data_IF_649049114544
#
_entry.id   IF_649049114544
#
_cell.length_a   1.000
_cell.length_b   1.000
_cell.length_c   1.000
_cell.angle_alpha   90.00
_cell.angle_beta   90.00
_cell.angle_gamma   90.00
#
_symmetry.space_group_name_H-M   'P 1'
#
loop_
_entity.id
_entity.type
_entity.pdbx_description
1 polymer ?
#
# COMPACT_ATOMS: atom_id res chain seq x y z
N UNK A 1 -12.52 -10.46 11.93
CA UNK A 1 -13.59 -11.86 11.00
C UNK A 1 -14.06 -12.25 11.65
N UNK A 2 -15.82 -12.21 11.80
CA UNK A 2 -16.74 -12.80 12.36
C UNK A 2 -17.34 -14.17 12.27
N UNK A 3 -17.46 -14.72 10.58
CA UNK A 3 -17.29 -15.91 10.48
C UNK A 3 -16.68 -16.62 9.38
N UNK A 4 -16.23 -17.88 9.21
CA UNK A 4 -15.47 -18.35 8.51
C UNK A 4 -16.22 -19.72 7.76
N UNK A 5 -16.22 -20.23 6.47
CA UNK A 5 -17.48 -20.96 5.81
C UNK A 5 -15.95 -21.70 4.62
N UNK A 6 -16.53 -22.92 4.83
CA UNK A 6 -15.37 -23.85 4.05
C UNK A 6 -16.88 -24.34 2.75
N UNK A 7 -17.87 -24.23 3.19
CA UNK A 7 -18.93 -24.52 2.15
C UNK A 7 -19.37 -23.05 1.54
N UNK A 8 -19.72 -22.98 0.13
CA UNK A 8 -20.03 -21.88 -1.06
C UNK A 8 -20.76 -21.57 -1.42
N UNK A 9 -21.80 -22.71 -1.21
CA UNK A 9 -23.45 -22.32 -0.85
C UNK A 9 -24.00 -21.62 0.72
N UNK A 10 -23.23 -22.05 1.15
CA UNK A 10 -23.22 -21.77 2.59
C UNK A 10 -22.99 -20.18 2.81
N UNK A 11 -21.52 -19.76 2.25
CA UNK A 11 -21.44 -18.85 2.23
C UNK A 11 -21.83 -17.34 1.50
N UNK A 12 -22.63 -18.11 0.31
CA UNK A 12 -23.96 -17.13 -0.42
C UNK A 12 -25.07 -17.00 0.50
N UNK A 13 -25.26 -18.21 0.88
CA UNK A 13 -26.90 -17.87 1.62
C UNK A 13 -26.74 -16.71 2.98
N UNK A 14 -25.29 -17.19 3.34
CA UNK A 14 -25.13 -15.34 4.44
C UNK A 14 -24.68 -14.10 4.07
N UNK A 15 -24.05 -14.41 2.46
CA UNK A 15 -23.86 -12.88 1.85
C UNK A 15 -25.02 -12.41 1.93
N UNK A 16 -25.97 -13.32 0.85
CA UNK A 16 -27.85 -12.74 1.09
C UNK A 16 -28.59 -12.22 2.27
N UNK A 17 -28.54 -13.15 3.18
CA UNK A 17 -29.12 -12.48 4.39
C UNK A 17 -28.10 -10.97 5.02
N UNK A 18 -27.16 -11.25 4.68
CA UNK A 18 -26.40 -10.02 5.20
C UNK A 18 -26.83 -8.89 4.00
N UNK A 19 -27.08 -8.67 2.86
CA UNK A 19 -27.31 -7.77 2.08
C UNK A 19 -29.41 -7.40 2.60
N UNK A 20 -30.06 -8.41 2.54
CA UNK A 20 -31.24 -8.46 3.57
C UNK A 20 -31.20 -7.73 4.62
N UNK A 21 -30.86 -8.21 5.49
CA UNK A 21 -30.83 -7.63 6.84
C UNK A 21 -29.76 -6.25 6.66
N UNK A 22 -29.22 -5.73 5.89
CA UNK A 22 -28.30 -4.33 5.65
C UNK A 22 -27.33 -4.65 7.09
N UNK A 23 -26.97 -5.96 7.23
CA UNK A 23 -25.77 -6.16 8.26
C UNK A 23 -24.83 -6.35 7.83
N UNK A 24 -24.13 -5.52 8.75
CA UNK A 24 -22.19 -5.32 9.10
C UNK A 24 -21.77 -6.18 9.24
N UNK A 25 -21.15 -6.95 8.68
CA UNK A 25 -20.51 -8.12 8.93
C UNK A 25 -19.06 -8.87 7.97
N UNK A 26 -17.89 -9.41 8.65
CA UNK A 26 -16.89 -9.56 8.07
C UNK A 26 -16.61 -11.11 7.76
N UNK A 27 -16.82 -11.87 7.21
CA UNK A 27 -17.14 -13.26 6.39
C UNK A 27 -15.71 -13.55 5.31
N UNK A 28 -15.25 -14.82 5.75
CA UNK A 28 -13.96 -15.17 5.42
C UNK A 28 -14.85 -16.25 4.57
N UNK A 29 -14.22 -17.15 3.67
CA UNK A 29 -13.88 -18.18 2.72
C UNK A 29 -12.67 -18.75 2.57
N UNK A 30 -12.53 -20.37 3.15
CA UNK A 30 -11.70 -21.12 3.01
C UNK A 30 -11.74 -21.76 1.47
N UNK A 31 -10.72 -21.18 0.54
CA UNK A 31 -11.01 -22.11 -0.84
C UNK A 31 -10.74 -21.24 -1.82
N UNK A 32 -11.06 -21.31 -3.25
CA UNK A 32 -10.20 -20.35 -4.15
C UNK A 32 -11.16 -19.36 -4.48
N UNK A 33 -10.26 -18.19 -4.59
CA UNK A 33 -11.72 -17.12 -4.90
C UNK A 33 -11.79 -17.02 -6.29
N UNK A 34 -11.41 -17.66 -7.08
CA UNK A 34 -12.65 -17.48 -8.66
C UNK A 34 -13.48 -18.95 -8.72
N UNK A 35 -13.60 -19.61 -7.51
CA UNK A 35 -14.92 -19.98 -7.43
C UNK A 35 -16.12 -19.24 -6.49
N UNK A 36 -15.49 -17.95 -5.51
CA UNK A 36 -16.74 -17.38 -4.82
C UNK A 36 -17.00 -16.10 -6.37
N UNK A 37 -15.99 -15.80 -7.22
CA UNK A 37 -16.40 -14.49 -7.99
C UNK A 37 -17.34 -15.28 -9.05
N UNK A 38 -17.04 -16.61 -9.90
CA UNK A 38 -18.24 -17.80 -10.25
C UNK A 38 -19.18 -17.75 -9.71
N UNK A 39 -19.52 -17.96 -8.38
CA UNK A 39 -20.47 -18.42 -7.64
C UNK A 39 -21.26 -17.06 -7.92
N UNK A 40 -21.09 -15.96 -7.31
CA UNK A 40 -21.62 -14.98 -7.15
C UNK A 40 -22.15 -14.27 -8.44
N UNK A 41 -21.78 -14.06 -9.37
CA UNK A 41 -22.16 -14.24 -10.84
C UNK A 41 -23.05 -15.37 -11.39
N UNK A 42 -23.33 -16.26 -11.02
CA UNK A 42 -24.21 -17.46 -11.26
C UNK A 42 -25.44 -17.45 -10.72
N UNK A 43 -25.10 -16.62 -9.24
CA UNK A 43 -26.16 -16.67 -8.36
C UNK A 43 -26.76 -15.25 -8.47
N UNK A 44 -26.32 -14.13 -9.66
CA UNK A 44 -26.36 -12.87 -9.26
C UNK A 44 -26.66 -11.85 -8.25
N UNK A 45 -25.45 -12.09 -7.33
CA UNK A 45 -25.57 -11.66 -5.86
C UNK A 45 -24.93 -10.00 -6.87
N UNK A 46 -24.97 -9.15 -6.01
CA UNK A 46 -24.63 -7.65 -6.04
C UNK A 46 -23.35 -7.24 -5.34
N UNK A 47 -22.24 -7.10 -5.96
CA UNK A 47 -20.99 -6.74 -5.26
C UNK A 47 -20.77 -5.14 -5.94
N UNK A 48 -20.49 -4.32 -4.97
CA UNK A 48 -20.13 -3.04 -5.05
C UNK A 48 -18.73 -2.99 -5.34
N UNK A 49 -17.86 -3.37 -4.97
CA UNK A 49 -16.27 -3.12 -4.79
C UNK A 49 -15.58 -5.00 -4.81
N UNK A 50 -14.54 -4.92 -5.93
CA UNK A 50 -14.14 -5.95 -5.91
C UNK A 50 -12.21 -5.53 -5.83
N UNK A 51 -11.58 -6.41 -5.74
CA UNK A 51 -10.04 -6.66 -5.46
C UNK A 51 -9.39 -7.76 -5.51
N UNK A 52 -8.32 -7.65 -6.02
CA UNK A 52 -7.28 -9.07 -5.98
C UNK A 52 -5.88 -8.67 -5.29
N UNK A 53 -5.69 -9.35 -4.43
CA UNK A 53 -3.94 -9.57 -3.69
C UNK A 53 -3.34 -10.36 -3.57
N UNK A 54 -3.74 -11.38 -4.78
CA UNK A 54 -2.88 -12.60 -4.73
C UNK A 54 -1.15 -12.51 -4.84
N UNK A 55 -0.66 -12.86 -4.61
CA UNK A 55 1.11 -12.89 -4.94
C UNK A 55 1.62 -12.89 -5.97
N UNK A 56 1.13 -12.66 -7.23
CA UNK A 56 1.28 -12.63 -8.62
C UNK A 56 2.70 -12.07 -9.17
N UNK A 57 3.63 -11.60 -7.92
CA UNK A 57 5.50 -11.58 -8.17
C UNK A 57 5.35 -12.80 -8.28
N UNK A 58 5.25 -14.03 -8.30
CA UNK A 58 5.95 -15.06 -8.25
C UNK A 58 5.27 -16.46 -8.87
N UNK A 59 4.09 -16.34 -9.85
CA UNK A 59 2.93 -16.99 -10.01
C UNK A 59 3.25 -18.40 -9.76
N UNK A 60 4.44 -18.96 -10.21
CA UNK A 60 4.86 -20.06 -10.97
C UNK A 60 5.57 -21.27 -8.94
N UNK A 61 5.50 -20.05 -8.43
CA UNK A 61 6.14 -20.59 -6.86
C UNK A 61 5.09 -20.82 -6.10
N UNK A 62 3.76 -21.01 -5.98
CA UNK A 62 2.72 -20.71 -5.06
C UNK A 62 2.27 -19.14 -5.08
N UNK A 63 2.45 -18.50 -5.55
CA UNK A 63 1.64 -16.98 -5.13
C UNK A 63 0.19 -17.06 -5.81
N UNK A 64 0.24 -17.77 -6.52
CA UNK A 64 -1.23 -18.35 -7.16
C UNK A 64 -1.56 -19.86 -7.32
N UNK A 65 -2.88 -20.51 -6.53
CA UNK A 65 -2.96 -21.45 -6.28
C UNK A 65 -4.39 -21.89 -7.89
N UNK A 66 -4.08 -23.06 -8.36
CA UNK A 66 -5.44 -23.10 -9.71
C UNK A 66 -6.77 -23.40 -8.86
N UNK A 67 -8.06 -23.24 -9.50
CA UNK A 67 -8.88 -23.38 -9.37
C UNK A 67 -9.44 -25.39 -9.96
N UNK A 68 -10.06 -25.37 -8.91
CA UNK A 68 -10.68 -27.26 -8.60
C UNK A 68 -9.84 -27.86 -8.56
N UNK A 69 -8.45 -27.72 -7.65
CA UNK A 69 -7.46 -27.84 -7.03
C UNK A 69 -7.55 -28.11 -5.65
N UNK A 70 -7.10 -29.07 -4.48
CA UNK A 70 -6.99 -29.16 -3.18
C UNK A 70 -5.47 -28.24 -3.54
N UNK A 71 -4.82 -27.73 -1.81
CA UNK A 71 -4.14 -26.99 -1.88
C UNK A 71 -2.99 -28.03 -1.24
N UNK A 72 -3.02 -29.13 -1.25
CA UNK A 72 -2.24 -30.29 -1.41
C UNK A 72 -1.90 -30.88 -2.95
N UNK A 73 -3.18 -31.27 -3.72
CA UNK A 73 -2.92 -31.15 -5.00
C UNK A 73 -1.99 -30.22 -6.05
N UNK A 74 -2.53 -28.85 -5.17
CA UNK A 74 -1.52 -27.85 -6.03
C UNK A 74 -0.39 -28.03 -5.55
N UNK A 75 0.25 -27.86 -4.32
CA UNK A 75 1.82 -27.89 -4.51
C UNK A 75 2.74 -29.49 -4.60
N UNK A 76 1.70 -30.97 -4.73
CA UNK A 76 2.14 -31.71 -5.41
C UNK A 76 2.35 -31.22 -6.99
N UNK A 77 1.74 -31.15 -7.16
CA UNK A 77 1.54 -30.31 -9.26
C UNK A 77 2.70 -29.53 -9.36
N UNK A 78 2.88 -28.61 -8.34
CA UNK A 78 3.85 -27.41 -8.39
C UNK A 78 5.43 -28.11 -8.58
N UNK A 79 5.81 -29.15 -7.89
CA UNK A 79 6.80 -29.95 -7.10
C UNK A 79 6.53 -30.93 -8.69
N UNK A 80 6.59 -31.57 -8.69
CA UNK A 80 6.51 -32.70 -9.68
C UNK A 80 5.99 -32.58 -11.07
N UNK A 81 5.03 -31.49 -11.11
CA UNK A 81 4.47 -31.13 -12.65
C UNK A 81 4.77 -29.88 -13.36
N UNK A 82 5.84 -29.22 -12.69
CA UNK A 82 5.49 -27.26 -12.44
C UNK A 82 5.26 -26.46 -14.15
N UNK A 83 5.24 -27.39 -15.45
CA UNK A 83 4.48 -26.96 -16.42
C UNK A 83 3.08 -27.35 -16.24
N UNK A 84 2.93 -28.39 -15.85
CA UNK A 84 1.60 -28.17 -15.88
C UNK A 84 0.73 -27.65 -14.54
N UNK A 85 1.69 -27.03 -13.66
CA UNK A 85 1.23 -26.30 -12.33
C UNK A 85 1.09 -24.76 -13.29
N UNK A 86 1.91 -24.17 -13.83
CA UNK A 86 1.58 -23.24 -14.54
C UNK A 86 0.55 -23.02 -15.69
N UNK A 87 0.43 -24.34 -16.65
CA UNK A 87 -0.57 -23.81 -17.43
C UNK A 87 -1.93 -24.14 -16.62
N UNK A 88 -2.37 -24.86 -15.23
CA UNK A 88 -3.49 -24.67 -14.82
C UNK A 88 -3.71 -23.02 -13.62
N UNK A 89 -2.60 -22.79 -13.64
CA UNK A 89 -2.58 -21.45 -13.00
C UNK A 89 -3.06 -20.54 -13.83
N UNK A 90 -2.33 -20.59 -15.62
CA UNK A 90 -3.32 -19.21 -16.32
C UNK A 90 -4.55 -19.87 -16.86
N UNK A 91 -4.91 -20.91 -16.78
CA UNK A 91 -6.26 -21.60 -16.60
C UNK A 91 -7.19 -20.87 -15.75
N UNK A 92 -6.79 -20.82 -14.49
CA UNK A 92 -7.49 -20.22 -13.57
C UNK A 92 -7.17 -18.50 -13.48
N UNK A 93 -6.24 -17.72 -13.77
CA UNK A 93 -6.03 -16.64 -15.03
C UNK A 93 -7.77 -16.33 -15.36
N UNK A 94 -7.33 -17.06 -16.24
CA UNK A 94 -8.27 -16.57 -17.14
C UNK A 94 -9.77 -16.98 -16.85
N UNK A 95 -9.91 -17.59 -16.21
CA UNK A 95 -11.33 -18.01 -14.91
C UNK A 95 -11.54 -16.26 -14.03
N UNK A 96 -10.98 -15.76 -13.78
CA UNK A 96 -10.85 -15.56 -12.57
C UNK A 96 -11.03 -14.11 -13.95
N UNK A 97 -10.29 -13.33 -14.27
CA UNK A 97 -10.86 -11.99 -14.98
C UNK A 97 -12.05 -12.15 -15.59
N UNK A 98 -12.31 -13.55 -16.38
CA UNK A 98 -13.74 -13.56 -17.17
C UNK A 98 -14.80 -13.42 -15.83
N UNK A 99 -14.68 -13.87 -14.67
CA UNK A 99 -15.82 -13.47 -13.47
C UNK A 99 -15.66 -12.06 -13.00
N UNK A 100 -14.58 -11.26 -13.04
CA UNK A 100 -14.30 -9.86 -13.15
C UNK A 100 -14.92 -9.02 -13.93
N UNK A 101 -14.74 -9.53 -15.33
CA UNK A 101 -15.22 -8.78 -16.50
C UNK A 101 -16.63 -8.51 -16.40
N UNK A 102 -17.46 -9.76 -15.71
CA UNK A 102 -19.31 -10.22 -16.14
C UNK A 102 -19.40 -9.41 -14.59
N UNK A 103 -19.05 -8.93 -13.77
CA UNK A 103 -19.11 -8.27 -12.64
C UNK A 103 -19.53 -7.04 -12.55
N UNK A 104 -18.00 -6.40 -13.31
CA UNK A 104 -18.20 -4.97 -14.03
C UNK A 104 -18.85 -4.23 -14.97
N UNK A 105 -19.76 -5.42 -15.71
CA UNK A 105 -20.20 -4.89 -16.91
C UNK A 105 -21.89 -4.63 -15.90
N UNK A 106 -21.63 -5.29 -15.04
CA UNK A 106 -22.74 -5.37 -13.95
C UNK A 106 -22.82 -4.29 -13.00
N UNK A 107 -21.84 -3.13 -13.11
CA UNK A 107 -21.57 -1.78 -11.85
C UNK A 107 -20.60 -2.39 -10.50
N UNK A 108 -20.09 -3.80 -10.73
CA UNK A 108 -19.00 -3.97 -9.31
C UNK A 108 -17.92 -3.03 -9.99
N UNK A 109 -17.22 -1.79 -8.90
CA UNK A 109 -15.81 -1.35 -9.32
C UNK A 109 -15.01 -2.25 -9.12
N UNK A 110 -14.36 -2.49 -9.57
CA UNK A 110 -12.68 -3.68 -9.29
C UNK A 110 -11.37 -2.63 -9.31
N UNK A 111 -10.87 -2.65 -8.78
CA UNK A 111 -8.93 -2.51 -8.47
C UNK A 111 -8.39 -2.98 -8.43
N UNK A 112 -7.08 -3.64 -9.24
CA UNK A 112 -5.90 -4.26 -8.91
C UNK A 112 -5.12 -3.57 -7.77
N UNK A 113 -4.92 -4.61 -6.71
CA UNK A 113 -3.90 -4.27 -5.45
C UNK A 113 -2.37 -3.64 -6.25
N UNK A 114 -2.35 -4.85 -7.13
CA UNK A 114 -0.98 -4.18 -7.88
C UNK A 114 -0.01 -5.35 -7.75
N UNK A 115 -0.34 -6.32 -7.00
CA UNK A 115 0.65 -7.84 -7.23
C UNK A 115 0.96 -8.54 -8.54
N UNK A 116 0.88 -7.71 -9.48
CA UNK A 116 0.63 -8.30 -10.95
C UNK A 116 -0.42 -9.76 -11.29
N UNK A 117 -1.70 -8.67 -10.93
CA UNK A 117 -2.50 -9.84 -11.05
C UNK A 117 -2.69 -9.69 -12.57
N UNK A 118 -3.21 -7.63 -13.26
CA UNK A 118 -3.94 -7.83 -14.49
C UNK A 118 -2.49 -8.30 -15.26
N UNK A 119 -1.16 -7.75 -14.91
CA UNK A 119 -0.43 -8.38 -15.81
C UNK A 119 -0.17 -9.63 -16.19
N UNK A 120 -0.34 -10.44 -15.46
CA UNK A 120 -0.07 -12.06 -15.48
C UNK A 120 -1.51 -12.55 -16.01
N UNK A 121 -2.82 -11.91 -15.83
CA UNK A 121 -3.93 -12.04 -16.52
C UNK A 121 -3.66 -11.87 -17.92
N UNK A 122 -3.43 -10.72 -18.30
CA UNK A 122 -2.40 -10.32 -19.91
C UNK A 122 -1.82 -11.42 -20.61
N UNK A 123 -0.86 -11.65 -19.76
CA UNK A 123 -0.21 -12.41 -20.74
C UNK A 123 -0.62 -14.18 -20.35
N UNK A 124 -1.89 -14.40 -19.70
CA UNK A 124 -2.73 -15.53 -19.78
C UNK A 124 -3.38 -15.19 -20.92
N UNK A 125 -3.50 -14.35 -21.90
CA UNK A 125 -4.20 -14.18 -23.12
C UNK A 125 -5.89 -13.43 -22.57
N UNK A 126 -5.82 -12.91 -21.45
CA UNK A 126 -7.49 -12.49 -21.33
C UNK A 126 -7.60 -11.18 -21.63
N UNK A 127 -8.58 -10.27 -21.62
CA UNK A 127 -9.42 -9.13 -21.77
C UNK A 127 -9.65 -8.37 -20.63
N UNK A 128 -8.07 -7.72 -20.49
CA UNK A 128 -7.87 -6.86 -19.10
C UNK A 128 -7.02 -5.27 -19.80
N UNK A 129 -7.02 -5.61 -21.03
CA UNK A 129 -6.45 -4.55 -21.47
C UNK A 129 -7.45 -3.14 -22.15
N UNK A 130 -7.02 -1.93 -21.54
CA UNK A 130 -7.80 -1.31 -22.27
C UNK A 130 -7.87 -0.85 -23.60
N UNK A 131 -9.35 -0.85 -24.24
CA UNK A 131 -9.26 -0.56 -25.23
C UNK A 131 -9.00 0.55 -26.24
N UNK A 132 -7.89 1.53 -25.41
CA UNK A 132 -7.42 2.57 -25.92
C UNK A 132 -6.50 2.87 -25.03
N UNK A 133 -5.44 2.40 -24.86
CA UNK A 133 -4.30 2.02 -23.71
C UNK A 133 -3.50 3.59 -24.16
N UNK A 134 -3.32 4.13 -22.93
CA UNK A 134 -2.46 5.28 -22.95
C UNK A 134 -1.13 4.53 -21.78
N UNK A 135 -0.23 5.68 -21.74
CA UNK A 135 0.80 5.10 -20.69
C UNK A 135 0.46 5.63 -19.48
N UNK A 136 0.84 4.45 -18.70
CA UNK A 136 0.15 4.77 -16.90
C UNK A 136 -1.56 3.83 -17.24
N UNK A 137 -2.31 3.66 -18.15
CA UNK A 137 -3.58 3.19 -18.56
C UNK A 137 -3.47 2.16 -19.22
N UNK A 138 -2.74 1.46 -19.40
CA UNK A 138 -2.77 0.12 -20.29
C UNK A 138 -3.81 -1.04 -19.34
N UNK A 139 -4.34 -0.50 -18.47
CA UNK A 139 -5.35 -2.29 -18.26
C UNK A 139 -6.90 -1.21 -18.45
N UNK A 140 -8.05 -2.09 -17.99
CA UNK A 140 -9.40 -2.00 -18.18
C UNK A 140 -9.35 -1.13 -16.47
N UNK A 141 -8.53 -1.84 -15.87
CA UNK A 141 -8.99 -1.28 -14.29
C UNK A 141 -7.77 -1.07 -13.40
N UNK A 142 -8.10 0.54 -12.88
CA UNK A 142 -6.58 0.75 -12.27
C UNK A 142 -6.37 0.07 -11.00
N UNK A 143 -5.25 0.34 -10.30
CA UNK A 143 -4.70 -0.46 -9.32
C UNK A 143 -4.86 0.71 -8.34
N UNK A 144 -4.64 -0.20 -7.12
CA UNK A 144 -5.40 0.92 -5.59
C UNK A 144 -4.46 2.65 -5.82
N UNK A 145 -3.30 2.03 -6.22
CA UNK A 145 -2.37 3.48 -6.01
C UNK A 145 -3.21 4.41 -7.04
N UNK A 146 -3.31 3.91 -8.26
CA UNK A 146 -3.63 4.84 -8.86
C UNK A 146 -4.73 5.78 -9.15
N UNK A 147 -6.35 5.05 -8.38
CA UNK A 147 -7.28 5.65 -8.14
C UNK A 147 -7.37 6.47 -6.73
N UNK A 148 -6.88 5.61 -5.73
CA UNK A 148 -6.94 5.27 -4.44
C UNK A 148 -6.20 6.55 -3.77
N UNK A 149 -4.75 5.27 -3.74
CA UNK A 149 -3.78 5.78 -2.43
C UNK A 149 -3.20 7.15 -3.48
N UNK A 150 -2.64 7.05 -4.68
CA UNK A 150 -2.08 8.35 -5.33
C UNK A 150 -2.71 9.22 -4.93
N UNK A 151 -4.00 9.70 -5.49
CA UNK A 151 -4.26 10.69 -5.34
C UNK A 151 -5.01 11.41 -4.07
N UNK A 152 -5.16 10.44 -3.02
CA UNK A 152 -5.66 10.80 -1.69
C UNK A 152 -4.25 10.47 -0.52
N UNK A 153 -3.43 10.00 -0.91
CA UNK A 153 -2.55 9.96 -0.15
C UNK A 153 -1.01 10.18 -0.42
N UNK A 154 -0.57 9.70 -1.17
CA UNK A 154 0.95 9.42 -1.59
C UNK A 154 1.01 10.76 -2.44
N UNK A 155 0.43 11.46 -2.98
CA UNK A 155 0.81 12.46 -3.85
C UNK A 155 0.69 13.62 -3.08
N UNK A 156 -0.27 13.84 -1.80
CA UNK A 156 -0.33 14.54 -0.87
C UNK A 156 0.98 14.12 0.45
N UNK A 157 2.14 13.48 0.02
CA UNK A 157 3.22 13.10 1.11
C UNK A 157 2.92 11.49 2.43
N UNK A 158 1.58 11.68 2.18
CA UNK A 158 1.19 10.51 3.04
C UNK A 158 1.28 9.43 3.07
N UNK A 159 2.03 9.01 3.54
CA UNK A 159 2.47 7.41 3.26
C UNK A 159 2.11 6.74 4.39
N UNK A 160 2.71 4.95 4.33
CA UNK A 160 2.91 4.25 6.48
C UNK A 160 4.08 4.56 6.64
N UNK A 161 3.50 4.93 7.64
CA UNK A 161 4.60 5.13 9.13
C UNK A 161 4.53 4.29 10.30
N UNK A 162 5.41 3.68 10.52
CA UNK A 162 5.38 2.64 11.48
C UNK A 162 6.39 2.46 12.67
N UNK A 163 6.60 2.43 13.50
CA UNK A 163 6.57 2.11 14.79
C UNK A 163 6.21 0.88 15.62
N UNK A 164 7.48 0.26 16.28
CA UNK A 164 7.44 -0.56 17.33
C UNK A 164 8.37 -0.68 18.37
N UNK A 165 7.46 -1.02 19.39
CA UNK A 165 7.86 -0.63 21.23
C UNK A 165 9.00 -1.42 21.32
N UNK A 166 10.37 -1.46 21.05
CA UNK A 166 11.02 -2.94 21.59
C UNK A 166 10.65 -3.60 23.29
N UNK A 167 10.10 -2.86 23.65
CA UNK A 167 10.17 -3.49 25.21
C UNK A 167 8.81 -4.46 25.40
N UNK A 168 8.32 -5.07 23.92
CA UNK A 168 7.16 -5.49 23.96
C UNK A 168 6.22 -5.01 24.82
N UNK A 169 6.15 -4.43 25.63
CA UNK A 169 5.28 -3.66 26.86
C UNK A 169 3.75 -3.19 26.14
N UNK A 170 2.67 -3.25 26.43
CA UNK A 170 1.37 -2.62 25.85
C UNK A 170 1.59 -1.36 26.50
N UNK A 171 1.94 -0.40 27.80
CA UNK A 171 2.04 0.51 28.18
C UNK A 171 2.91 1.54 27.06
N UNK A 172 4.21 0.56 26.64
CA UNK A 172 4.70 1.39 25.27
C UNK A 172 3.98 2.48 24.20
N UNK A 173 3.07 0.97 24.08
CA UNK A 173 2.32 1.25 23.16
C UNK A 173 1.36 2.29 23.19
N UNK A 174 0.48 2.17 24.09
CA UNK A 174 -0.49 2.88 24.73
C UNK A 174 0.08 4.34 24.72
N UNK A 175 1.34 4.48 25.39
CA UNK A 175 1.87 5.71 25.49
C UNK A 175 2.09 6.63 24.12
N UNK A 176 2.58 5.58 22.92
CA UNK A 176 3.02 5.89 21.76
C UNK A 176 1.77 6.38 20.69
N UNK A 177 0.76 5.51 21.12
CA UNK A 177 -0.40 6.18 20.66
C UNK A 177 -1.12 7.33 21.24
N UNK A 178 -0.70 7.84 22.37
CA UNK A 178 -1.42 8.58 23.34
C UNK A 178 -0.37 10.35 22.51
N UNK A 179 0.28 10.17 22.57
CA UNK A 179 1.27 10.84 21.74
C UNK A 179 1.66 11.40 19.93
N UNK A 180 1.21 10.42 19.29
CA UNK A 180 1.19 9.89 17.70
C UNK A 180 -0.93 11.00 18.08
N UNK A 181 -1.19 10.62 18.65
CA UNK A 181 -2.90 11.26 18.75
C UNK A 181 -2.71 13.21 18.77
N UNK A 182 -1.71 13.29 20.10
CA UNK A 182 -1.35 14.66 20.39
C UNK A 182 -0.76 15.17 19.28
N UNK A 183 0.00 14.66 18.85
CA UNK A 183 0.41 15.69 17.61
C UNK A 183 -0.15 15.75 16.72
N UNK A 184 -0.85 14.96 15.87
CA UNK A 184 -1.60 15.10 14.88
C UNK A 184 -2.61 15.86 15.45
N UNK A 185 -3.32 16.20 16.07
CA UNK A 185 -4.51 17.19 16.97
C UNK A 185 -4.01 18.21 17.05
N UNK A 186 -2.93 18.60 17.39
CA UNK A 186 -1.92 20.05 16.86
C UNK A 186 -1.93 20.15 15.47
N UNK A 187 -1.00 19.42 15.07
CA UNK A 187 -1.24 19.57 13.22
C UNK A 187 -2.40 19.90 12.89
N UNK A 188 -3.56 19.44 12.93
CA UNK A 188 -5.24 19.57 12.44
C UNK A 188 -5.26 21.41 12.09
N UNK A 189 -5.01 21.67 13.45
CA UNK A 189 -5.39 22.96 13.56
C UNK A 189 -4.57 24.26 12.98
N UNK A 190 -3.50 23.74 12.60
CA UNK A 190 -2.38 25.15 11.34
C UNK A 190 -2.36 24.09 10.09
N UNK A 191 -2.66 23.30 9.89
CA UNK A 191 -2.76 22.56 8.61
C UNK A 191 -3.86 22.50 7.92
N UNK A 192 -3.82 22.83 6.32
CA UNK A 192 -4.83 23.35 5.19
C UNK A 192 -5.88 22.05 5.10
N UNK A 193 -6.92 22.76 4.77
CA UNK A 193 -8.25 22.23 4.31
C UNK A 193 -8.23 19.98 4.03
N UNK A 194 -7.20 20.18 3.25
CA UNK A 194 -7.04 19.45 1.82
C UNK A 194 -6.52 18.00 2.60
N UNK A 195 -5.71 18.60 3.83
CA UNK A 195 -5.20 17.00 4.25
C UNK A 195 -5.54 17.16 5.47
N UNK A 196 -6.54 17.93 6.31
CA UNK A 196 -6.64 17.35 7.63
C UNK A 196 -7.62 16.24 7.82
N UNK A 197 -8.19 15.37 6.69
CA UNK A 197 -9.53 14.50 6.98
C UNK A 197 -8.05 13.06 7.22
N UNK A 198 -7.22 12.86 6.56
CA UNK A 198 -6.25 11.83 6.71
C UNK A 198 -5.38 11.84 7.90
N UNK A 199 -5.86 13.19 8.98
CA UNK A 199 -5.14 13.31 9.92
C UNK A 199 -5.62 12.82 11.07
N UNK A 200 -7.29 13.29 10.79
CA UNK A 200 -8.56 12.53 11.36
C UNK A 200 -8.81 11.34 11.56
N UNK A 201 -8.85 10.42 10.59
CA UNK A 201 -8.52 9.10 10.01
C UNK A 201 -7.45 8.41 10.60
N UNK A 202 -6.26 9.06 10.83
CA UNK A 202 -5.14 8.04 11.69
C UNK A 202 -5.68 8.41 12.89
N UNK A 203 -6.21 9.39 13.68
CA UNK A 203 -6.73 9.51 14.59
C UNK A 203 -8.06 8.54 14.99
N UNK A 204 -8.55 8.07 14.31
CA UNK A 204 -9.79 7.08 14.66
C UNK A 204 -9.55 6.18 14.67
N UNK A 205 -8.42 5.49 13.53
CA UNK A 205 -8.00 4.42 13.44
C UNK A 205 -6.83 3.82 14.79
N UNK A 206 -6.20 4.70 15.17
CA UNK A 206 -5.39 4.56 16.36
C UNK A 206 -5.96 4.40 17.84
N UNK A 207 -7.44 5.12 18.03
CA UNK A 207 -8.34 5.06 18.97
C UNK A 207 -9.34 4.00 19.07
N UNK A 208 -9.37 3.39 17.60
CA UNK A 208 -10.04 2.49 17.67
C UNK A 208 -9.53 1.02 17.87
N UNK A 209 -8.39 0.88 17.57
CA UNK A 209 -7.16 -0.19 17.44
C UNK A 209 -7.86 -1.45 17.75
N UNK A 210 -7.77 -1.34 19.45
CA UNK A 210 -7.58 -1.90 20.25
C UNK A 210 -9.39 -2.73 20.24
N UNK A 211 -10.43 -1.88 19.81
CA UNK A 211 -11.97 -2.54 19.68
C UNK A 211 -12.24 -3.36 18.22
N UNK A 212 -11.01 -2.57 17.61
CA UNK A 212 -11.29 -3.19 16.70
C UNK A 212 -10.51 -4.84 16.57
N UNK A 213 -9.49 -4.76 17.01
CA UNK A 213 -8.75 -6.18 17.26
C UNK A 213 -7.61 -5.81 16.21
N UNK A 214 -7.37 -4.65 15.79
CA UNK A 214 -6.01 -4.46 14.97
C UNK A 214 -4.42 -4.61 15.27
N UNK A 215 -4.25 -5.58 15.25
CA UNK A 215 -3.38 -6.32 15.80
C UNK A 215 -1.82 -6.76 14.55
N UNK A 216 -1.10 -6.60 14.92
CA UNK A 216 0.42 -6.57 14.07
C UNK A 216 1.06 -7.37 14.50
N UNK A 217 0.76 -8.21 15.58
CA UNK A 217 1.72 -9.40 15.89
C UNK A 217 2.66 -8.77 16.89
N UNK A 218 3.05 -7.78 17.35
CA UNK A 218 3.63 -7.40 18.27
C UNK A 218 3.19 -5.89 18.53
N UNK A 219 3.67 -5.29 19.83
CA UNK A 219 3.72 -3.61 20.06
C UNK A 219 4.00 -2.66 19.62
N UNK A 220 2.84 -2.86 17.91
CA UNK A 220 3.16 -1.57 17.27
C UNK A 220 2.26 -0.97 16.27
N UNK A 221 2.32 0.09 15.91
CA UNK A 221 1.27 0.86 14.82
C UNK A 221 2.03 0.83 13.58
N UNK A 222 0.63 1.57 13.25
CA UNK A 222 1.22 2.06 11.55
C UNK A 222 0.14 2.99 11.45
N UNK A 223 0.14 4.50 10.39
CA UNK A 223 -0.81 5.19 10.16
C UNK A 223 0.17 6.02 8.90
N UNK A 224 -0.98 6.70 8.05
CA UNK A 224 -0.29 7.24 7.37
C UNK A 224 -0.34 8.66 7.10
N UNK A 225 1.41 9.32 7.51
CA UNK A 225 1.54 10.18 7.96
C UNK A 225 2.89 10.81 6.95
N UNK A 226 2.52 12.06 6.30
CA UNK A 226 3.73 12.88 5.48
C UNK A 226 4.64 12.84 6.78
N UNK A 227 6.32 13.96 5.72
CA UNK A 227 7.00 14.31 6.59
C UNK A 227 6.82 14.99 7.57
N UNK A 228 6.15 15.76 8.02
CA UNK A 228 6.38 17.15 9.39
C UNK A 228 5.54 15.97 10.30
N UNK A 229 4.53 14.91 10.14
CA UNK A 229 3.93 14.50 11.00
C UNK A 229 4.95 13.26 11.57
N UNK A 230 6.20 12.75 10.68
CA UNK A 230 6.88 11.98 10.84
C UNK A 230 7.64 12.12 11.68
N UNK A 231 8.35 12.88 11.48
CA UNK A 231 9.27 14.08 12.43
C UNK A 231 9.14 14.58 13.84
N UNK A 232 7.93 15.06 13.66
CA UNK A 232 7.07 15.44 14.69
C UNK A 232 6.43 14.38 15.82
N UNK A 233 6.21 13.29 15.48
CA UNK A 233 5.84 11.73 16.19
C UNK A 233 7.26 11.64 16.45
N UNK A 234 7.99 11.15 15.87
CA UNK A 234 9.30 10.20 15.76
C UNK A 234 10.37 11.42 16.90
N UNK A 235 10.09 12.77 16.72
CA UNK A 235 10.73 13.42 18.33
C UNK A 235 10.38 13.66 19.25
N UNK A 236 9.12 13.02 19.28
CA UNK A 236 8.08 13.26 20.52
C UNK A 236 8.65 12.16 20.98
N UNK A 237 8.37 10.78 20.38
CA UNK A 237 9.20 9.46 20.45
C UNK A 237 9.96 9.05 21.55
N UNK A 238 11.50 9.78 20.71
CA UNK A 238 13.02 9.85 21.10
C UNK A 238 12.73 10.22 22.54
N UNK A 239 11.99 12.00 23.01
CA UNK A 239 12.08 12.73 23.96
C UNK A 239 11.43 11.97 24.73
N UNK A 240 10.26 11.49 24.61
CA UNK A 240 9.80 10.26 26.05
C UNK A 240 10.64 9.22 26.30
N UNK A 241 11.50 8.81 25.50
CA UNK A 241 12.42 7.23 25.30
C UNK A 241 13.74 7.97 25.99
N UNK A 242 14.57 9.54 26.05
CA UNK A 242 15.12 10.17 26.94
C UNK A 242 14.46 10.69 28.31
N UNK A 243 13.44 10.67 28.33
CA UNK A 243 12.76 10.94 30.00
C UNK A 243 12.78 9.51 30.86
N UNK A 244 12.82 8.23 29.82
CA UNK A 244 12.44 7.09 30.70
C UNK A 244 10.85 6.48 30.57
N UNK A 245 10.16 7.32 29.70
CA UNK A 245 8.54 7.01 30.22
C UNK A 245 8.29 5.91 29.16
N UNK A 246 8.90 5.53 27.94
CA UNK A 246 8.94 4.33 27.10
C UNK A 246 10.47 3.60 27.06
N UNK A 247 10.35 2.87 26.33
CA UNK A 247 11.44 1.95 25.71
C UNK A 247 11.71 2.30 24.37
N UNK A 248 13.07 2.09 23.57
CA UNK A 248 13.43 2.40 22.45
C UNK A 248 12.40 1.97 21.75
N UNK A 249 12.37 2.54 20.59
CA UNK A 249 11.37 2.47 19.61
C UNK A 249 12.38 2.02 18.04
N UNK A 250 11.43 1.25 16.87
CA UNK A 250 11.88 1.03 16.18
C UNK A 250 11.10 1.53 14.98
N UNK A 251 11.36 2.78 13.74
CA UNK A 251 10.57 3.22 12.70
C UNK A 251 10.76 2.61 11.70
N UNK A 252 9.82 2.54 10.64
CA UNK A 252 10.19 2.45 9.45
C UNK A 252 8.73 2.71 8.38
N UNK A 253 9.08 2.25 7.37
CA UNK A 253 7.83 2.45 6.01
C UNK A 253 7.50 1.01 5.80
N UNK A 254 6.09 0.65 5.16
CA UNK A 254 5.98 0.03 3.77
C UNK A 254 6.69 -0.04 2.69
N UNK A 255 6.77 -0.67 1.43
CA UNK A 255 7.48 -0.50 0.42
C UNK A 255 6.51 0.04 -0.69
N UNK A 256 5.14 0.03 -0.52
CA UNK A 256 4.54 1.08 -1.02
C UNK A 256 4.31 2.45 -0.22
N UNK A 257 4.75 3.31 -0.37
CA UNK A 257 4.82 4.79 0.13
C UNK A 257 5.01 5.66 -0.33
N UNK A 258 4.94 6.86 -0.29
CA UNK A 258 5.26 8.36 -1.27
C UNK A 258 6.71 8.15 -1.99
N UNK A 259 7.82 7.51 -1.57
CA UNK A 259 8.99 7.09 -2.64
C UNK A 259 8.96 5.98 -2.84
N UNK A 260 7.74 5.06 -2.69
CA UNK A 260 8.24 3.45 -3.22
C UNK A 260 8.13 3.70 -4.50
N UNK A 261 8.68 2.22 -4.95
CA UNK A 261 9.08 1.95 -6.39
C UNK A 261 9.04 0.54 -6.88
N UNK A 262 8.37 0.15 -6.08
CA UNK A 262 8.23 -1.59 -6.19
C UNK A 262 7.58 -1.94 -7.37
N UNK A 263 6.76 -1.56 -8.03
CA UNK A 263 5.67 -1.82 -9.56
C UNK A 263 5.69 -0.29 -10.15
N UNK A 264 5.50 -0.44 -11.05
CA UNK A 264 5.04 0.39 -11.68
C UNK A 264 3.88 0.61 -12.22
N UNK A 265 3.03 -0.39 -12.23
CA UNK A 265 1.85 -0.98 -11.92
C UNK A 265 1.05 -0.92 -11.06
N UNK A 266 1.62 -0.75 -9.38
CA UNK A 266 0.88 -0.36 -8.26
C UNK A 266 1.69 1.17 -7.55
N UNK A 267 2.69 1.34 -7.10
CA UNK A 267 3.32 2.39 -6.76
C UNK A 267 3.61 3.40 -7.02
N UNK A 268 4.10 3.20 -8.74
CA UNK A 268 4.27 4.25 -9.57
C UNK A 268 3.11 4.43 -10.59
N UNK A 269 1.77 3.68 -10.52
CA UNK A 269 1.12 3.80 -11.17
C UNK A 269 0.14 4.93 -11.72
N UNK A 270 0.55 5.85 -10.68
CA UNK A 270 0.02 7.22 -11.22
C UNK A 270 0.87 8.34 -11.67
N UNK A 271 2.09 8.07 -12.29
CA UNK A 271 3.23 8.63 -12.81
C UNK A 271 3.10 8.31 -14.58
N UNK A 272 2.94 9.14 -14.99
CA UNK A 272 2.77 9.27 -16.25
C UNK A 272 3.52 9.72 -17.24
N UNK A 273 4.95 10.24 -16.74
CA UNK A 273 6.01 10.66 -17.68
C UNK A 273 6.96 9.78 -17.94
N UNK A 274 6.80 8.05 -18.01
CA UNK A 274 7.38 7.06 -18.53
C UNK A 274 8.35 7.10 -17.02
N UNK A 275 8.42 7.69 -16.19
CA UNK A 275 9.68 7.48 -15.00
C UNK A 275 9.68 6.84 -13.99
N UNK A 276 8.15 6.20 -14.01
CA UNK A 276 7.33 4.95 -13.29
C UNK A 276 8.47 3.72 -13.82
N UNK A 277 9.03 3.41 -14.51
CA UNK A 277 10.49 2.39 -15.02
C UNK A 277 11.38 2.46 -14.67
N UNK A 278 11.81 3.58 -14.16
CA UNK A 278 13.18 3.38 -13.42
C UNK A 278 13.59 3.20 -12.13
N UNK A 279 14.08 2.14 -12.51
CA UNK A 279 15.01 1.56 -10.88
C UNK A 279 15.98 2.29 -9.91
N UNK A 280 16.46 3.41 -10.99
CA UNK A 280 17.27 4.45 -9.79
C UNK A 280 16.75 5.01 -8.77
N UNK A 281 15.38 5.33 -9.23
CA UNK A 281 14.87 5.70 -7.63
C UNK A 281 14.52 5.17 -6.82
N UNK A 282 14.34 4.18 -6.78
CA UNK A 282 14.42 2.97 -5.15
C UNK A 282 15.69 2.70 -5.03
N UNK A 283 17.39 2.88 -6.10
CA UNK A 283 18.37 2.68 -5.60
C UNK A 283 18.59 4.84 -5.25
N UNK A 284 18.19 5.47 -5.37
CA UNK A 284 18.62 6.60 -5.30
C UNK A 284 17.74 7.26 -3.54
N UNK A 285 17.00 6.79 -3.39
CA UNK A 285 15.78 6.42 -2.29
C UNK A 285 16.73 6.20 -1.15
N UNK A 286 17.00 4.82 -1.12
CA UNK A 286 17.59 3.79 -0.22
C UNK A 286 19.47 4.74 0.31
N UNK A 287 19.82 4.84 -1.03
CA UNK A 287 21.46 5.52 -0.52
C UNK A 287 20.62 6.95 0.19
N UNK A 288 20.08 7.71 -0.29
CA UNK A 288 19.89 8.95 0.49
C UNK A 288 19.68 8.88 1.91
N UNK A 289 18.24 7.49 2.58
CA UNK A 289 17.81 7.20 3.37
C UNK A 289 19.73 6.83 4.59
N UNK A 290 20.33 5.77 3.87
CA UNK A 290 21.61 5.62 4.33
C UNK A 290 22.26 6.69 4.88
N UNK A 291 22.60 7.64 3.90
CA UNK A 291 23.39 8.68 4.12
C UNK A 291 23.03 9.78 5.25
N UNK A 292 21.71 9.75 5.53
CA UNK A 292 20.95 10.53 6.47
C UNK A 292 20.89 9.67 8.13
N UNK A 293 21.44 8.47 8.10
CA UNK A 293 21.39 7.46 9.19
C UNK A 293 20.61 6.88 9.46
N UNK A 294 19.81 6.08 8.48
CA UNK A 294 18.71 5.06 9.02
C UNK A 294 19.67 3.84 9.24
N UNK A 295 19.12 3.59 10.28
CA UNK A 295 20.03 2.24 11.12
C UNK A 295 20.37 0.96 10.41
N UNK A 296 19.07 0.65 9.33
CA UNK A 296 19.54 -0.52 8.23
C UNK A 296 18.59 0.18 7.05
N UNK A 297 18.88 -0.16 5.95
CA UNK A 297 18.37 0.08 4.61
C UNK A 297 18.39 -1.44 4.14
N UNK A 298 17.32 -1.46 3.33
CA UNK A 298 17.19 -2.56 2.38
C UNK A 298 16.86 -2.16 1.10
N UNK A 299 17.43 -3.31 -0.21
CA UNK A 299 17.26 -2.99 -1.25
C UNK A 299 16.45 -4.62 -2.08
N UNK A 300 15.80 -4.53 -2.69
CA UNK A 300 14.79 -5.90 -3.43
C UNK A 300 14.37 -5.82 -4.32
N UNK A 301 14.18 -7.21 -5.05
CA UNK A 301 13.17 -6.84 -6.05
C UNK A 301 11.45 -7.76 -6.10
N UNK A 302 11.30 -7.39 -6.83
CA UNK A 302 9.90 -8.48 -6.67
C UNK A 302 8.76 -8.00 -5.41
N UNK A 303 8.69 -7.25 -4.75
CA UNK A 303 7.57 -7.28 -3.68
C UNK A 303 8.11 -7.84 -2.23
N UNK A 304 9.90 -7.80 -1.74
CA UNK A 304 10.62 -8.28 -1.16
C UNK A 304 10.61 -10.33 -1.15
N UNK A 305 10.66 -10.71 -2.04
CA UNK A 305 10.94 -12.12 -2.69
C UNK A 305 11.94 -12.44 -2.99
N UNK A 306 12.74 -11.28 -3.61
CA UNK A 306 14.33 -11.50 -4.10
C UNK A 306 14.31 -12.03 -5.36
N UNK A 307 13.36 -11.94 -6.50
CA UNK A 307 13.20 -11.44 -8.13
C UNK A 307 12.03 -11.13 -7.90
N UNK A 308 11.96 -10.57 -10.01
CA UNK A 308 11.00 -9.90 -10.23
C UNK A 308 11.53 -8.84 -11.40
N UNK A 309 10.54 -8.27 -11.88
CA UNK A 309 10.66 -6.73 -12.92
C UNK A 309 10.57 -5.60 -12.07
N UNK A 310 10.67 -5.62 -10.66
CA UNK A 310 10.14 -4.09 -9.76
C UNK A 310 11.27 -4.19 -8.99
N UNK A 311 12.02 -2.86 -8.39
CA UNK A 311 13.08 -2.65 -7.46
C UNK A 311 12.37 -1.68 -6.35
N UNK A 312 12.21 -2.05 -5.16
CA UNK A 312 12.17 -1.46 -3.97
C UNK A 312 13.04 -1.38 -2.79
N UNK A 313 12.78 -0.16 -2.20
CA UNK A 313 13.36 0.05 -0.75
C UNK A 313 12.90 0.15 0.44
N UNK A 314 13.31 -0.10 1.59
CA UNK A 314 13.25 0.50 2.89
C UNK A 314 13.75 0.68 4.05
N UNK A 315 13.54 1.29 4.84
CA UNK A 315 14.59 1.91 5.95
C UNK A 315 13.86 0.94 7.34
N UNK A 316 14.78 0.70 8.24
CA UNK A 316 14.56 1.11 9.78
C UNK A 316 15.61 2.01 10.15
N UNK A 317 15.12 2.53 11.22
CA UNK A 317 15.57 3.31 12.29
C UNK A 317 15.03 3.09 14.00
N UNK A 318 16.03 3.16 14.41
CA UNK A 318 15.65 3.09 16.00
C UNK A 318 16.29 4.41 16.90
N UNK A 319 15.06 4.91 17.44
CA UNK A 319 15.33 6.12 18.47
C UNK A 319 15.46 4.98 19.70
N UNK A 320 16.83 5.70 20.65
CA UNK A 320 17.16 5.46 21.76
C UNK A 320 17.02 6.87 22.71
N UNK A 321 16.44 7.61 22.58
CA UNK A 321 16.32 8.43 23.40
C UNK A 321 17.73 9.99 23.12
N UNK A 322 18.88 9.34 22.35
CA UNK A 322 20.07 9.96 22.18
C UNK A 322 19.89 11.35 21.39
N UNK A 323 20.86 12.64 21.16
CA UNK A 323 20.82 13.66 20.75
C UNK A 323 21.01 13.41 19.09
N UNK A 324 21.82 11.98 18.82
CA UNK A 324 21.94 11.31 17.55
C UNK A 324 20.86 11.13 17.09
N UNK A 325 20.03 10.50 17.59
CA UNK A 325 18.99 9.94 17.37
C UNK A 325 18.20 11.24 16.49
N UNK A 326 18.24 12.35 16.94
CA UNK A 326 16.97 13.44 17.25
C UNK A 326 17.76 14.07 15.45
N UNK A 327 18.84 13.92 16.16
CA UNK A 327 19.55 14.38 14.56
C UNK A 327 19.24 13.66 13.19
N UNK A 328 19.59 12.55 13.29
CA UNK A 328 19.20 11.32 12.29
C UNK A 328 17.77 11.52 11.85
N UNK A 329 16.74 11.36 12.71
CA UNK A 329 15.25 11.31 12.55
C UNK A 329 14.73 11.87 11.71
N UNK A 330 15.70 13.61 11.89
CA UNK A 330 15.02 15.27 11.12
C UNK A 330 15.36 15.03 9.83
N UNK A 331 16.37 14.46 9.73
CA UNK A 331 17.56 14.57 8.19
C UNK A 331 16.65 13.27 7.19
N UNK A 332 16.61 12.03 7.75
CA UNK A 332 16.10 10.91 7.15
C UNK A 332 14.54 10.97 6.92
N UNK A 333 13.65 11.09 7.51
CA UNK A 333 12.46 10.97 7.59
C UNK A 333 12.33 12.49 6.74
N UNK A 334 12.56 13.35 6.82
CA UNK A 334 12.38 14.64 5.77
C UNK A 334 12.75 14.03 4.50
N UNK A 335 14.06 13.66 4.13
CA UNK A 335 14.52 13.22 2.55
C UNK A 335 13.47 12.25 2.39
N UNK A 336 13.07 10.79 2.92
CA UNK A 336 12.38 10.22 2.21
C UNK A 336 10.92 10.92 1.75
N UNK A 337 9.89 11.44 2.48
CA UNK A 337 9.07 11.54 2.02
C UNK A 337 9.17 12.92 1.05
N UNK A 338 9.68 13.51 1.37
CA UNK A 338 10.20 14.55 0.31
C UNK A 338 10.88 14.21 -1.26
N UNK A 339 11.61 12.92 -1.40
CA UNK A 339 12.77 12.79 -2.37
C UNK A 339 10.93 12.11 -2.88
N UNK A 340 9.64 11.25 -2.54
CA UNK A 340 9.16 10.73 -3.44
C UNK A 340 8.05 12.27 -3.83
N UNK A 341 7.53 12.77 -3.23
CA UNK A 341 6.78 14.26 -3.57
C UNK A 341 7.50 14.84 -4.72
N UNK A 342 9.17 14.95 -4.72
CA UNK A 342 10.07 15.80 -5.65
C UNK A 342 9.09 15.16 -7.17
N UNK A 343 9.75 13.86 -7.39
CA UNK A 343 9.30 12.70 -8.62
C UNK A 343 8.02 13.30 -8.54
N UNK A 344 6.65 12.62 -8.08
CA UNK A 344 5.41 13.18 -8.18
C UNK A 344 5.02 14.54 -8.34
N UNK A 345 5.66 15.31 -8.35
CA UNK A 345 5.46 16.72 -8.97
C UNK A 345 6.46 16.75 -10.16
N UNK A 346 6.78 16.79 -10.41
CA UNK A 346 7.75 16.12 -11.59
C UNK A 346 7.16 16.02 -13.08
N UNK A 347 6.29 14.72 -12.14
CA UNK A 347 5.12 13.70 -13.23
C UNK A 347 3.81 14.55 -13.18
N UNK A 348 3.68 15.83 -12.26
CA UNK A 348 2.67 16.86 -12.92
C UNK A 348 1.59 16.39 -11.94
N UNK A 349 1.60 15.55 -10.99
CA UNK A 349 0.45 15.02 -10.08
C UNK A 349 -0.10 16.41 -9.41
N UNK A 350 -1.18 16.60 -9.46
CA UNK A 350 -1.60 18.22 -8.56
C UNK A 350 -1.49 18.02 -7.20
N UNK A 351 -1.43 17.39 -5.94
CA UNK A 351 -1.27 16.89 -4.74
C UNK A 351 -0.18 16.84 -4.79
N UNK A 352 1.13 16.49 -5.50
CA UNK A 352 2.47 16.19 -5.32
C UNK A 352 2.91 17.66 -5.60
N UNK A 353 2.90 18.41 -6.56
CA UNK A 353 3.10 20.15 -6.67
C UNK A 353 2.05 20.81 -5.25
N UNK A 354 1.47 20.70 -4.82
CA UNK A 354 0.83 21.24 -3.71
C UNK A 354 1.91 20.88 -2.44
N UNK A 355 2.19 19.51 -2.42
CA UNK A 355 2.72 19.33 -0.99
C UNK A 355 4.29 19.96 -1.22
N UNK A 356 5.03 20.00 -2.36
CA UNK A 356 5.93 20.33 -2.54
C UNK A 356 6.83 21.69 -2.12
N UNK A 357 5.23 22.47 -2.71
CA UNK A 357 5.26 24.03 -2.41
C UNK A 357 5.38 24.44 -1.01
N UNK A 358 4.05 23.59 -0.06
CA UNK A 358 3.96 23.51 1.02
C UNK A 358 5.35 23.13 1.71
N UNK A 359 6.28 22.18 1.06
CA UNK A 359 7.65 21.61 2.14
C UNK A 359 8.55 23.01 1.63
N UNK A 360 8.71 23.29 0.50
CA UNK A 360 9.42 24.90 0.80
C UNK A 360 9.46 25.70 1.11
N UNK A 361 8.15 26.00 1.72
CA UNK A 361 7.52 27.07 2.47
C UNK A 361 7.97 27.05 3.75
N UNK A 362 7.62 25.86 4.11
CA UNK A 362 7.73 25.35 5.79
C UNK A 362 9.47 25.28 5.90
N UNK A 363 10.54 24.59 4.61
CA UNK A 363 11.72 24.44 4.78
C UNK A 363 12.39 25.39 3.80
N UNK A 364 13.03 26.51 3.89
CA UNK A 364 13.71 27.21 3.00
C UNK A 364 15.00 27.09 2.52
N UNK A 365 15.78 26.14 2.98
CA UNK A 365 16.96 25.53 2.48
C UNK A 365 16.08 24.21 1.14
N UNK A 366 15.45 23.76 1.25
CA UNK A 366 14.41 22.97 0.31
C UNK A 366 14.37 23.71 -0.92
N UNK A 367 14.95 23.62 -2.01
CA UNK A 367 14.69 24.37 -3.38
C UNK A 367 14.69 22.66 -4.73
N UNK A 368 13.25 22.42 -5.15
CA UNK A 368 13.04 21.54 -5.54
C UNK A 368 12.61 22.86 -6.84
N UNK A 369 12.66 22.27 -8.59
CA UNK A 369 12.26 23.52 -9.84
C UNK A 369 10.80 22.29 -9.89
N UNK A 370 10.08 23.43 -10.33
CA UNK A 370 8.81 22.95 -10.88
C UNK A 370 8.85 22.28 -11.87
N UNK A 371 8.15 21.34 -12.92
CA UNK A 371 7.85 21.51 -14.44
C UNK A 371 7.30 22.68 -14.93
N UNK A 372 7.39 23.09 -15.93
CA UNK A 372 6.54 24.12 -16.65
C UNK A 372 5.49 23.81 -17.38
N UNK A 373 4.12 23.68 -17.06
CA UNK A 373 2.83 23.38 -17.93
C UNK A 373 2.78 24.00 -19.04
N UNK A 374 2.89 23.23 -19.79
CA UNK A 374 2.29 23.64 -21.49
C UNK A 374 1.08 23.51 -21.95
N UNK A 375 0.50 24.81 -22.10
CA UNK A 375 -0.74 25.41 -22.97
C UNK A 375 -0.99 23.79 -24.10
N UNK A 376 -1.98 23.03 -23.55
CA UNK A 376 -2.76 21.69 -23.96
C UNK A 376 -3.03 22.27 -25.91
N UNK A 377 -3.46 23.50 -26.20
CA UNK A 377 -4.15 24.09 -27.03
C UNK A 377 -2.72 24.50 -28.11
N UNK A 378 -1.54 24.19 -27.42
CA UNK A 378 -0.39 24.28 -28.68
C UNK A 378 -0.22 23.15 -29.44
N UNK A 379 -0.65 21.98 -28.82
CA UNK A 379 -0.74 20.89 -29.74
C UNK A 379 -2.21 20.35 -30.49
#
# INVERSE_FOLDING_TARGET
MNEIHENLDELVERVRKAQENQETVSLAYLGNIVEVWEKFDAENLRIDIGSDQTSLHNPWAGGYYPVGQTFDESNTMMAENPELFKEKVQETLRRHASAINKHTEKGTYFFDYGNAFLLEASRAGTDVMAENPTLGREFKYPSYVQDIMGPMCFDYGFGPFRWVCTSGKPEDLQKTDEIACQILEEMIKNSPAEIQQQMKDNIQWIKGAQENNLVVGSQARILYADAEGRMKIAEAFNKAIKKGEIGAVVLGRDHHDVSGTDSPYRETSNIYDGSRFTADMAIHNVIGDSFRGATWVSIHNGGGVGWGEVINGGFGMLLDGSDDADRRLKSMLFWDVNNGISRRSWARNEGAVFAIKRAMEAEPNLKVTLPNFVDESLF
#
